data_IF_581858359468
#
_entry.id   IF_581858359468
#
_cell.length_a   1.000
_cell.length_b   1.000
_cell.length_c   1.000
_cell.angle_alpha   90.00
_cell.angle_beta   90.00
_cell.angle_gamma   90.00
#
_symmetry.space_group_name_H-M   'P 1'
#
loop_
_entity.id
_entity.type
_entity.pdbx_description
1 polymer ?
#
# COMPACT_ATOMS: atom_id res chain seq x y z
N UNK A 1 -11.87 -30.06 -9.56
CA UNK A 1 -11.84 -28.45 -9.78
C UNK A 1 -10.72 -27.75 -8.69
N UNK A 2 -10.50 -27.09 -9.75
CA UNK A 2 -8.42 -26.70 -9.33
C UNK A 2 -9.49 -25.56 -8.59
N UNK A 3 -8.51 -25.29 -6.75
CA UNK A 3 -8.93 -24.58 -5.59
C UNK A 3 -8.32 -23.14 -6.39
N UNK A 4 -9.38 -22.00 -5.76
CA UNK A 4 -8.86 -20.57 -5.52
C UNK A 4 -7.93 -20.79 -4.57
N UNK A 5 -6.60 -20.48 -5.04
CA UNK A 5 -5.75 -20.76 -3.74
C UNK A 5 -4.11 -20.43 -4.26
N UNK A 6 -4.20 -19.10 -4.21
CA UNK A 6 -2.87 -18.08 -4.09
C UNK A 6 -2.46 -17.85 -2.85
N UNK A 7 -1.22 -17.04 -3.37
CA UNK A 7 -0.43 -16.65 -1.94
C UNK A 7 -1.12 -15.34 -1.60
N UNK A 8 -2.47 -14.88 -1.69
CA UNK A 8 -3.65 -14.25 -1.28
C UNK A 8 -4.72 -14.81 -1.76
N UNK A 9 -5.18 -15.53 -0.31
CA UNK A 9 -6.27 -16.27 -0.53
C UNK A 9 -7.26 -15.84 0.89
N UNK A 10 -7.87 -15.09 0.77
CA UNK A 10 -8.93 -14.40 2.08
C UNK A 10 -10.39 -15.22 2.48
N UNK A 11 -10.28 -16.48 1.50
CA UNK A 11 -11.41 -16.91 1.04
C UNK A 11 -11.93 -17.87 2.41
N UNK A 12 -11.17 -18.07 3.84
CA UNK A 12 -11.25 -18.64 4.81
C UNK A 12 -11.79 -17.83 6.21
N UNK A 13 -11.41 -16.50 5.22
CA UNK A 13 -12.17 -14.99 6.20
C UNK A 13 -13.07 -14.41 6.18
N UNK A 14 -13.73 -14.64 4.38
CA UNK A 14 -14.80 -14.12 4.16
C UNK A 14 -16.19 -14.20 4.74
N UNK A 15 -16.71 -13.90 5.49
CA UNK A 15 -17.64 -14.25 6.16
C UNK A 15 -17.54 -13.89 7.74
N UNK A 16 -16.85 -13.65 8.11
CA UNK A 16 -16.39 -14.11 9.74
C UNK A 16 -15.92 -12.33 10.35
N UNK A 17 -16.02 -11.15 9.38
CA UNK A 17 -15.72 -9.89 10.07
C UNK A 17 -16.11 -9.19 8.04
N UNK A 18 -16.07 -7.79 8.56
CA UNK A 18 -16.62 -6.90 7.96
C UNK A 18 -15.83 -6.18 6.62
N UNK A 19 -14.55 -7.10 6.51
CA UNK A 19 -13.47 -5.99 5.23
C UNK A 19 -13.02 -7.13 4.40
N UNK A 20 -13.09 -8.55 4.80
CA UNK A 20 -12.73 -9.65 3.38
C UNK A 20 -13.79 -9.87 2.79
N UNK A 21 -13.49 -10.07 1.06
CA UNK A 21 -14.69 -10.20 0.13
C UNK A 21 -14.36 -10.95 -0.82
N UNK A 22 -14.95 -12.06 -1.50
CA UNK A 22 -14.38 -12.40 -2.77
C UNK A 22 -14.12 -12.29 -3.88
N UNK A 23 -14.96 -10.95 -4.28
CA UNK A 23 -14.58 -10.25 -5.12
C UNK A 23 -14.79 -8.42 -4.76
N UNK A 24 -13.68 -7.90 -5.19
CA UNK A 24 -13.60 -6.19 -5.13
C UNK A 24 -12.84 -5.75 -6.32
N UNK A 25 -13.33 -4.28 -5.83
CA UNK A 25 -12.48 -3.54 -7.15
C UNK A 25 -11.38 -2.80 -6.53
N UNK A 26 -10.34 -2.77 -7.24
CA UNK A 26 -9.23 -2.19 -6.93
C UNK A 26 -9.17 -1.21 -7.83
N UNK A 27 -8.82 0.36 -7.22
CA UNK A 27 -8.42 1.42 -7.63
C UNK A 27 -6.75 1.51 -7.85
N UNK A 28 -6.40 1.88 -9.20
CA UNK A 28 -4.81 2.10 -9.22
C UNK A 28 -4.55 2.97 -10.05
N UNK A 29 -3.46 3.58 -9.29
CA UNK A 29 -2.54 4.36 -10.63
C UNK A 29 -1.18 3.71 -11.17
N UNK A 30 -0.63 3.58 -12.37
CA UNK A 30 0.65 3.12 -12.77
C UNK A 30 1.52 4.13 -13.44
N UNK A 31 2.40 4.36 -13.39
CA UNK A 31 3.20 5.09 -13.88
C UNK A 31 4.30 4.14 -14.83
N UNK A 32 4.57 4.28 -15.80
CA UNK A 32 5.61 3.34 -17.17
C UNK A 32 6.71 4.61 -17.54
N UNK A 33 7.39 4.81 -16.21
CA UNK A 33 9.25 5.30 -16.54
C UNK A 33 8.69 6.89 -16.47
N UNK A 34 7.57 7.47 -16.12
CA UNK A 34 7.18 9.27 -15.91
C UNK A 34 6.84 9.67 -14.45
N UNK A 35 7.28 9.01 -13.52
CA UNK A 35 6.80 9.51 -12.06
C UNK A 35 7.17 8.58 -11.44
N UNK A 36 7.87 8.81 -10.06
CA UNK A 36 8.26 7.59 -9.51
C UNK A 36 7.62 8.20 -7.74
N UNK A 37 8.61 7.71 -7.20
CA UNK A 37 7.80 7.87 -5.48
C UNK A 37 7.58 9.07 -5.03
N UNK A 38 7.60 10.42 -5.16
CA UNK A 38 7.54 11.75 -4.81
C UNK A 38 6.00 11.84 -5.58
N UNK A 39 6.15 11.79 -6.93
CA UNK A 39 4.57 12.39 -7.23
C UNK A 39 3.54 11.12 -6.76
N UNK A 40 3.72 9.97 -6.85
CA UNK A 40 3.15 8.87 -6.22
C UNK A 40 2.62 9.05 -4.69
N UNK A 41 3.50 9.62 -4.17
CA UNK A 41 3.02 9.41 -2.66
C UNK A 41 1.74 11.00 -2.22
N UNK A 42 2.44 12.18 -3.62
CA UNK A 42 1.85 13.47 -3.25
C UNK A 42 0.15 13.03 -4.08
N UNK A 43 0.28 12.16 -4.87
CA UNK A 43 -1.37 11.78 -5.28
C UNK A 43 -2.27 11.11 -4.41
N UNK A 44 -1.39 10.37 -3.88
CA UNK A 44 -2.08 9.15 -2.88
C UNK A 44 -2.72 10.09 -1.65
N UNK A 45 -1.79 11.11 -1.03
CA UNK A 45 -2.23 12.23 0.00
C UNK A 45 -3.02 12.92 -0.77
N UNK A 46 -3.05 13.75 -1.80
CA UNK A 46 -3.78 14.40 -2.23
C UNK A 46 -5.35 14.10 -2.36
N UNK A 47 -5.25 12.85 -2.71
CA UNK A 47 -6.89 12.20 -3.14
C UNK A 47 -7.34 11.90 -1.75
N UNK A 48 -6.50 10.90 -0.65
CA UNK A 48 -7.66 11.16 0.58
C UNK A 48 -7.35 12.10 1.01
N UNK A 49 -6.67 13.33 1.69
CA UNK A 49 -7.15 14.23 2.17
C UNK A 49 -8.04 15.31 1.49
N UNK A 50 -7.88 15.76 0.30
CA UNK A 50 -7.91 16.93 -0.33
C UNK A 50 -9.63 16.56 -0.83
N UNK A 51 -9.30 15.65 -1.82
CA UNK A 51 -10.45 15.06 -2.38
C UNK A 51 -11.90 14.20 -1.44
N UNK A 52 -10.97 13.14 -0.95
CA UNK A 52 -12.25 12.58 -0.06
C UNK A 52 -12.24 13.12 1.17
N UNK A 53 -11.94 14.41 1.61
CA UNK A 53 -11.45 14.96 3.24
C UNK A 53 -11.61 13.93 4.16
N UNK A 54 -10.51 13.43 3.95
CA UNK A 54 -9.97 12.51 4.94
C UNK A 54 -9.58 13.13 6.38
N UNK A 55 -9.65 13.17 7.85
CA UNK A 55 -8.82 13.84 8.56
C UNK A 55 -7.26 13.25 8.39
N UNK A 56 -6.49 14.03 8.48
CA UNK A 56 -5.30 14.20 8.62
C UNK A 56 -4.31 13.40 9.66
N UNK A 57 -4.93 13.70 10.69
CA UNK A 57 -4.40 12.93 12.02
C UNK A 57 -5.10 11.33 12.53
N UNK A 58 -5.87 10.66 11.19
CA UNK A 58 -6.48 9.29 11.05
C UNK A 58 -5.47 8.88 9.74
N UNK A 59 -4.41 9.67 9.35
CA UNK A 59 -3.35 8.49 7.96
C UNK A 59 -2.07 8.03 8.61
N UNK A 60 -2.30 6.51 9.10
CA UNK A 60 -1.17 6.16 8.96
C UNK A 60 -0.45 5.43 7.74
N UNK A 61 0.80 5.40 7.68
CA UNK A 61 1.42 4.94 6.64
C UNK A 61 2.77 4.14 6.94
N UNK A 62 3.13 2.64 6.20
CA UNK A 62 4.21 1.72 7.04
C UNK A 62 5.57 2.02 5.57
N UNK A 63 6.51 2.02 5.96
CA UNK A 63 7.88 2.08 4.63
C UNK A 63 8.16 0.89 5.38
N UNK A 64 9.05 0.15 4.28
CA UNK A 64 10.18 -0.72 4.19
C UNK A 64 11.76 -0.06 4.16
N UNK A 65 11.65 0.44 5.39
CA UNK A 65 13.30 1.50 5.61
C UNK A 65 13.91 0.72 5.35
N UNK A 66 14.74 -0.89 5.34
CA UNK A 66 15.67 -1.46 4.95
C UNK A 66 16.22 -1.51 3.53
N UNK A 67 14.98 -1.17 2.53
CA UNK A 67 15.20 -1.41 0.96
C UNK A 67 14.56 0.26 0.54
N UNK A 68 13.60 0.74 1.32
CA UNK A 68 13.36 1.95 1.14
C UNK A 68 13.16 3.43 1.96
N UNK A 69 14.98 4.04 2.37
CA UNK A 69 14.77 5.38 3.28
C UNK A 69 13.83 6.46 2.28
N UNK A 70 13.68 6.27 0.73
CA UNK A 70 13.26 7.76 0.36
C UNK A 70 11.65 7.26 0.51
N UNK A 71 11.01 7.07 0.85
CA UNK A 71 9.35 6.62 1.12
C UNK A 71 9.48 7.40 2.50
N UNK A 72 10.23 7.13 3.45
CA UNK A 72 9.86 7.79 4.59
C UNK A 72 10.30 9.27 4.67
N UNK A 73 11.29 9.49 3.90
CA UNK A 73 11.79 11.15 3.99
C UNK A 73 10.82 12.02 2.95
N UNK A 74 10.25 10.99 1.68
CA UNK A 74 8.87 11.96 1.23
C UNK A 74 7.59 11.99 2.30
N UNK A 75 7.18 10.93 3.08
CA UNK A 75 5.70 10.88 4.00
C UNK A 75 6.00 11.95 4.71
N UNK A 76 7.51 12.14 5.22
CA UNK A 76 7.63 12.94 6.16
C UNK A 76 7.24 14.45 6.26
N UNK A 77 7.09 15.23 4.55
CA UNK A 77 6.29 16.14 4.43
C UNK A 77 4.84 16.19 4.65
N UNK A 78 3.94 15.04 4.58
CA UNK A 78 3.02 15.34 4.95
C UNK A 78 2.14 14.44 5.72
N UNK A 79 3.08 14.02 6.45
CA UNK A 79 2.18 13.19 8.42
C UNK A 79 3.37 13.47 8.90
N UNK A 80 2.83 13.44 10.13
CA UNK A 80 4.00 13.30 11.14
C UNK A 80 4.67 11.89 10.98
N UNK A 81 5.78 12.04 12.05
CA UNK A 81 6.65 10.92 11.76
C UNK A 81 6.44 9.90 12.77
N UNK A 82 5.65 10.28 13.70
CA UNK A 82 4.65 9.30 15.07
C UNK A 82 3.39 8.33 14.12
N UNK A 83 3.63 8.87 12.53
CA UNK A 83 2.70 7.59 12.00
C UNK A 83 3.01 7.06 10.74
N UNK A 84 4.12 7.54 10.88
CA UNK A 84 5.27 6.50 9.88
C UNK A 84 6.01 5.25 10.40
N UNK A 85 4.97 4.00 10.10
CA UNK A 85 5.60 2.59 10.41
C UNK A 85 6.89 2.29 9.87
N UNK A 86 7.52 1.38 10.09
CA UNK A 86 8.54 0.86 9.61
C UNK A 86 7.93 -0.65 9.87
N UNK A 87 8.21 -1.12 8.81
CA UNK A 87 7.48 -2.70 8.46
C UNK A 87 8.78 -3.66 7.53
N UNK A 88 7.88 -4.70 7.45
CA UNK A 88 9.14 -5.63 7.76
C UNK A 88 8.99 -5.91 6.00
N UNK A 89 10.33 -6.78 5.26
CA UNK A 89 9.69 -7.38 3.96
C UNK A 89 8.46 -8.25 4.06
N UNK A 90 7.61 -8.79 5.03
CA UNK A 90 6.64 -9.12 5.08
C UNK A 90 5.58 -8.83 4.77
N UNK A 91 5.21 -7.30 4.89
CA UNK A 91 4.20 -6.10 5.25
C UNK A 91 4.48 -5.25 3.98
N UNK A 92 5.78 -5.14 3.84
CA UNK A 92 6.08 -3.80 2.55
C UNK A 92 6.89 -4.06 1.39
N UNK A 93 6.81 -5.10 1.04
CA UNK A 93 7.55 -6.24 0.15
C UNK A 93 6.35 -6.58 -1.00
N UNK A 94 5.84 -6.08 -2.25
CA UNK A 94 4.85 -6.70 -2.91
C UNK A 94 5.73 -7.32 -3.86
N UNK A 95 5.03 -8.54 -4.10
CA UNK A 95 5.47 -9.58 -5.64
C UNK A 95 4.39 -10.11 -5.73
N UNK A 96 4.21 -10.45 -7.08
CA UNK A 96 3.29 -10.74 -7.88
C UNK A 96 3.15 -12.60 -7.62
N UNK A 97 4.29 -12.89 -7.72
CA UNK A 97 4.00 -14.59 -7.43
C UNK A 97 5.53 -15.22 -7.82
N UNK A 98 5.95 -16.46 -7.42
CA UNK A 98 7.34 -16.60 -7.60
C UNK A 98 8.52 -16.03 -8.50
N UNK A 99 8.14 -15.69 -10.00
CA UNK A 99 8.45 -15.21 -11.21
C UNK A 99 7.22 -13.57 -11.31
N UNK A 100 8.40 -12.57 -11.34
CA UNK A 100 7.42 -11.60 -12.21
C UNK A 100 8.01 -10.05 -11.18
N UNK A 101 7.32 -8.81 -11.51
CA UNK A 101 7.91 -7.59 -10.94
C UNK A 101 7.86 -7.89 -9.45
N UNK A 102 8.31 -6.95 -8.84
CA UNK A 102 8.65 -6.92 -7.38
C UNK A 102 9.25 -5.54 -6.73
N UNK A 103 9.10 -5.30 -5.85
CA UNK A 103 9.07 -3.91 -5.12
C UNK A 103 9.23 -3.76 -4.20
N UNK A 104 9.60 -2.49 -3.06
CA UNK A 104 8.97 -1.95 -1.79
C UNK A 104 7.77 -1.20 -2.00
N UNK A 105 6.88 -1.77 -1.23
CA UNK A 105 5.90 -0.90 -1.06
C UNK A 105 5.42 -0.02 0.02
N UNK A 106 4.58 1.33 0.29
CA UNK A 106 4.60 2.15 1.29
C UNK A 106 3.18 2.58 1.52
#
# INVERSE_FOLDING_TARGET
>A
TSGRGGKHNDLDDVGRDTYHHTFFEMLGNWSFGDYFKEEAIRYAYEFLVEDLGLDRERIYVTVYDEMDADSRRIWRQYVDESRIISASARDNFWEMGEYGPCGPCT
#
